data_IF_983563649381
#
_entry.id   IF_983563649381
#
_cell.length_a   1.000
_cell.length_b   1.000
_cell.length_c   1.000
_cell.angle_alpha   90.00
_cell.angle_beta   90.00
_cell.angle_gamma   90.00
#
_symmetry.space_group_name_H-M   'P 1'
#
loop_
_entity.id
_entity.type
_entity.pdbx_description
1 polymer ?
#
# COMPACT_ATOMS: atom_id res chain seq x y z
N UNK A 1 2.38 12.53 16.47
CA UNK A 1 2.95 11.38 16.97
C UNK A 1 2.90 10.40 15.54
N UNK A 2 4.10 10.45 15.66
CA UNK A 2 4.15 9.26 14.73
C UNK A 2 3.94 7.65 15.23
N UNK A 3 3.17 7.14 14.46
CA UNK A 3 2.69 5.83 14.69
C UNK A 3 3.44 4.75 14.03
N UNK A 4 3.67 3.67 14.08
CA UNK A 4 4.72 2.65 13.43
C UNK A 4 3.31 2.08 13.00
N UNK A 5 3.64 2.26 11.10
CA UNK A 5 3.09 1.94 10.14
C UNK A 5 3.47 0.32 10.40
N UNK A 6 2.57 -0.54 10.41
CA UNK A 6 1.93 -1.75 9.90
C UNK A 6 1.19 -1.95 8.42
N UNK A 7 1.66 -2.04 7.73
CA UNK A 7 1.62 -2.58 6.42
C UNK A 7 -0.06 -3.24 5.95
N UNK A 8 0.41 -4.16 6.76
CA UNK A 8 -1.31 -5.21 6.86
C UNK A 8 -2.52 -4.74 7.36
N UNK A 9 -2.60 -3.56 8.15
CA UNK A 9 -3.71 -3.21 8.63
C UNK A 9 -4.09 -1.22 8.47
N UNK A 10 -2.91 -1.15 7.78
CA UNK A 10 -3.08 0.48 7.41
C UNK A 10 -4.52 0.27 6.26
N UNK A 11 -5.20 0.89 6.90
CA UNK A 11 -6.45 1.20 6.22
C UNK A 11 -6.27 2.01 4.41
N UNK A 12 -6.52 1.06 3.16
CA UNK A 12 -7.00 1.67 1.69
C UNK A 12 -7.69 2.63 1.35
N UNK A 13 -8.33 3.44 2.12
CA UNK A 13 -9.36 4.44 1.86
C UNK A 13 -8.54 5.99 2.30
N UNK A 14 -9.41 6.71 1.64
CA UNK A 14 -8.81 8.27 1.72
C UNK A 14 -7.85 8.44 1.65
N UNK A 15 -7.04 9.82 1.81
CA UNK A 15 -5.93 9.91 1.79
C UNK A 15 -5.11 9.43 3.28
N UNK A 16 -4.27 8.97 3.42
CA UNK A 16 -2.98 8.68 3.87
C UNK A 16 -1.48 9.15 3.84
N UNK A 17 -0.89 9.30 4.82
CA UNK A 17 0.56 10.01 4.44
C UNK A 17 1.62 8.75 5.37
N UNK A 18 2.51 8.37 4.65
CA UNK A 18 3.44 7.23 5.54
C UNK A 18 4.70 8.10 5.28
N UNK A 19 5.34 8.20 6.19
CA UNK A 19 6.81 8.52 6.65
C UNK A 19 7.71 7.81 6.83
N UNK A 20 8.72 7.77 5.65
CA UNK A 20 9.63 6.55 5.86
C UNK A 20 10.80 6.83 5.10
N UNK A 21 11.58 6.82 6.23
CA UNK A 21 13.25 7.44 6.34
C UNK A 21 14.04 6.09 5.39
N UNK A 22 15.35 6.64 5.19
CA UNK A 22 16.69 5.98 4.69
C UNK A 22 16.36 4.45 5.09
N UNK A 23 16.61 3.54 3.94
CA UNK A 23 16.81 1.75 4.71
C UNK A 23 15.58 1.36 5.41
N UNK A 24 14.17 2.41 5.65
CA UNK A 24 12.54 1.86 6.32
C UNK A 24 12.06 0.68 5.63
N UNK A 25 12.52 0.00 4.29
CA UNK A 25 11.74 -0.84 3.47
C UNK A 25 10.57 0.04 2.15
N UNK A 26 10.76 1.38 1.90
CA UNK A 26 10.02 1.56 1.17
C UNK A 26 9.04 1.19 0.37
N UNK A 27 10.01 0.97 -1.18
CA UNK A 27 9.90 -0.17 -2.01
C UNK A 27 8.98 -1.16 -1.56
N UNK A 28 9.32 -2.19 -0.30
CA UNK A 28 8.69 -3.11 0.55
C UNK A 28 7.06 -2.74 0.86
N UNK A 29 6.75 -1.44 1.14
CA UNK A 29 5.31 -1.31 1.79
C UNK A 29 4.63 -0.58 0.47
N UNK A 30 5.08 -0.24 -0.31
CA UNK A 30 4.35 0.30 -1.29
C UNK A 30 3.84 -1.25 -1.87
N UNK A 31 5.18 -2.39 -2.50
CA UNK A 31 4.36 -3.30 -2.70
C UNK A 31 3.85 -4.35 -1.71
N UNK A 32 3.58 -4.27 -0.88
CA UNK A 32 2.66 -4.70 0.29
C UNK A 32 1.28 -4.06 -0.01
N UNK A 33 1.46 -2.85 0.17
CA UNK A 33 0.00 -2.14 -0.13
C UNK A 33 -0.65 -2.54 -1.11
N UNK A 34 -0.29 -2.67 -2.71
CA UNK A 34 -0.01 -3.01 -4.01
C UNK A 34 -0.68 -4.27 -3.77
N UNK A 35 -0.14 -5.47 -3.13
CA UNK A 35 -0.61 -6.78 -3.08
C UNK A 35 -2.56 -6.81 -2.21
N UNK A 36 -2.18 -5.90 -1.14
CA UNK A 36 -3.76 -5.70 -0.95
C UNK A 36 -4.58 -5.01 -1.15
N UNK A 37 -3.97 -4.25 -2.37
CA UNK A 37 -5.23 -3.81 -3.34
C UNK A 37 -5.66 -5.12 -4.40
N UNK A 38 -4.58 -5.57 -5.02
CA UNK A 38 -5.11 -6.67 -5.90
C UNK A 38 -5.84 -7.63 -5.18
N UNK A 39 -5.71 -8.05 -4.19
CA UNK A 39 -5.96 -9.49 -3.43
C UNK A 39 -7.06 -9.05 -2.74
N UNK A 40 -7.57 -8.10 -2.52
CA UNK A 40 -8.98 -7.39 -1.67
C UNK A 40 -8.20 -7.49 -0.07
N UNK A 41 -7.23 -7.71 0.62
CA UNK A 41 -6.49 -7.46 1.63
C UNK A 41 -6.70 -6.42 2.82
N UNK A 42 -7.68 -7.08 4.00
CA UNK A 42 -7.68 -6.47 4.67
C UNK A 42 -9.40 -7.01 5.91
N UNK A 43 -8.67 -6.81 7.12
CA UNK A 43 -9.94 -7.74 7.83
C UNK A 43 -10.92 -6.72 8.50
N UNK A 44 -11.80 -7.22 8.89
CA UNK A 44 -12.42 -6.18 9.17
C UNK A 44 -12.48 -6.48 11.29
N UNK A 45 -12.25 -4.99 11.56
CA UNK A 45 -12.19 -4.88 13.13
C UNK A 45 -13.57 -5.35 13.67
N UNK A 46 -13.54 -5.33 15.26
CA UNK A 46 -14.88 -5.52 15.49
C UNK A 46 -15.85 -4.65 15.67
N UNK A 47 -15.56 -3.28 15.42
CA UNK A 47 -16.69 -2.59 14.55
C UNK A 47 -17.12 -2.46 13.22
N UNK A 48 -16.72 -3.52 12.77
CA UNK A 48 -17.50 -3.96 10.85
C UNK A 48 -16.57 -3.22 10.14
N UNK A 49 -15.47 -2.48 10.70
CA UNK A 49 -14.40 -1.21 9.77
C UNK A 49 -13.07 -2.48 8.79
N UNK A 50 -13.59 -3.07 7.96
CA UNK A 50 -12.73 -3.34 7.06
C UNK A 50 -11.92 -2.54 6.79
N UNK A 51 -10.41 -2.31 6.83
CA UNK A 51 -8.98 -2.48 6.41
C UNK A 51 -8.72 -2.41 4.93
N UNK A 52 -9.38 -3.03 4.44
CA UNK A 52 -9.63 -3.55 2.75
C UNK A 52 -10.20 -2.81 2.20
N UNK A 53 -9.59 -2.03 0.65
CA UNK A 53 -10.59 -1.54 -0.59
C UNK A 53 -11.42 -2.27 -0.91
N UNK A 54 -12.78 -1.73 -1.06
CA UNK A 54 -13.97 -2.20 -1.01
C UNK A 54 -13.95 -3.10 -2.35
N UNK A 55 -13.05 -3.91 -3.07
CA UNK A 55 -12.99 -5.01 -4.22
C UNK A 55 -11.46 -4.75 -4.46
N UNK A 56 -11.00 -6.39 -4.75
CA UNK A 56 -9.69 -6.55 -5.62
C UNK A 56 -9.32 -5.16 -6.64
N UNK A 57 -8.79 -4.60 -7.27
CA UNK A 57 -8.65 -4.31 -8.46
C UNK A 57 -7.50 -4.90 -8.81
N UNK A 58 -7.14 -4.42 -10.18
CA UNK A 58 -6.58 -5.21 -11.61
C UNK A 58 -5.74 -3.81 -11.33
N UNK A 59 -4.44 -4.41 -11.78
CA UNK A 59 -3.05 -3.55 -12.26
C UNK A 59 -3.39 -2.07 -12.51
N UNK A 60 -4.15 -2.25 -13.82
CA UNK A 60 -4.29 -0.70 -14.59
C UNK A 60 -5.44 0.09 -14.00
N UNK A 61 -5.76 0.03 -12.82
CA UNK A 61 -6.80 0.59 -11.46
C UNK A 61 -6.06 0.74 -10.74
N UNK A 62 -4.36 0.53 -10.66
CA UNK A 62 -3.65 1.43 -9.29
C UNK A 62 -2.59 2.09 -9.88
N UNK A 63 -2.65 3.27 -9.58
CA UNK A 63 -1.51 4.28 -9.95
C UNK A 63 -0.31 4.28 -8.56
N UNK A 64 0.46 3.81 -9.38
CA UNK A 64 1.73 4.17 -8.44
C UNK A 64 2.55 5.27 -9.15
N UNK A 65 3.45 6.17 -8.68
CA UNK A 65 4.09 7.44 -9.62
C UNK A 65 5.52 7.26 -8.80
N UNK A 66 6.41 7.61 -9.04
CA UNK A 66 7.86 7.63 -8.54
C UNK A 66 8.36 9.37 -9.47
N UNK A 67 9.18 9.12 -8.71
CA UNK A 67 10.63 10.42 -8.35
C UNK A 67 11.51 10.52 -10.11
N UNK A 68 11.95 8.86 -9.87
CA UNK A 68 12.68 8.75 -11.16
C UNK A 68 12.31 7.49 -11.89
N UNK A 69 12.21 7.39 -13.53
CA UNK A 69 12.08 6.20 -14.16
C UNK A 69 12.76 5.11 -13.89
N UNK A 70 13.92 5.18 -13.02
CA UNK A 70 14.36 4.15 -12.07
C UNK A 70 13.95 3.29 -11.47
N UNK A 71 13.22 4.15 -10.66
CA UNK A 71 12.76 3.39 -9.48
C UNK A 71 11.06 2.84 -9.83
N UNK A 72 10.17 3.87 -10.95
CA UNK A 72 9.49 3.08 -11.53
C UNK A 72 9.57 1.82 -12.16
N UNK A 73 10.87 1.56 -13.43
CA UNK A 73 10.88 -0.28 -13.55
C UNK A 73 11.21 -1.04 -12.15
N UNK A 74 12.12 -0.28 -11.05
CA UNK A 74 12.24 -1.32 -10.17
C UNK A 74 11.14 -1.92 -9.59
N UNK A 75 10.55 -1.18 -9.22
CA UNK A 75 8.76 -1.24 -8.53
C UNK A 75 7.99 -1.70 -9.60
N UNK A 76 7.85 -1.62 -10.68
CA UNK A 76 7.13 -2.48 -11.93
C UNK A 76 7.87 -4.07 -12.04
N UNK A 77 9.34 -4.28 -11.67
CA UNK A 77 9.72 -5.71 -12.16
C UNK A 77 9.46 -6.51 -10.43
N UNK A 78 9.09 -5.81 -9.23
CA UNK A 78 8.72 -6.38 -8.64
C UNK A 78 7.41 -6.85 -7.70
N UNK A 79 6.10 -6.15 -8.95
CA UNK A 79 4.98 -6.21 -8.70
C UNK A 79 4.22 -7.07 -10.04
#
# INVERSE_FOLDING_TARGET
MSEHLDPLTVPLWGSRLIEASAGTGKTWTIAALYLRLVLGHGEADADGTSTGYMRPLVPSEILVMTFTRAATRELSDRI
#
